data_IF_395254580720
#
_entry.id   IF_395254580720
#
_cell.length_a   1.000
_cell.length_b   1.000
_cell.length_c   1.000
_cell.angle_alpha   90.00
_cell.angle_beta   90.00
_cell.angle_gamma   90.00
#
_symmetry.space_group_name_H-M   'P 1'
#
loop_
_entity.id
_entity.type
_entity.pdbx_description
1 polymer ?
#
# COMPACT_ATOMS: atom_id res chain seq x y z
N UNK A 1 1.66 10.52 -37.89
CA UNK A 1 2.87 9.75 -36.68
C UNK A 1 1.99 10.58 -35.30
N UNK A 2 1.40 9.08 -34.73
CA UNK A 2 0.61 9.66 -33.33
C UNK A 2 1.43 9.52 -32.80
N UNK A 3 1.96 10.64 -31.24
CA UNK A 3 2.59 10.45 -30.25
C UNK A 3 1.96 9.32 -29.74
N UNK A 4 3.09 7.93 -29.48
CA UNK A 4 2.36 7.42 -28.24
C UNK A 4 3.03 8.04 -27.24
N UNK A 5 1.90 8.07 -26.23
CA UNK A 5 2.07 8.59 -24.80
C UNK A 5 1.93 7.47 -24.07
N UNK A 6 3.21 6.91 -24.16
CA UNK A 6 4.18 6.02 -23.50
C UNK A 6 3.90 6.77 -21.95
N UNK A 7 2.88 6.32 -20.95
CA UNK A 7 3.01 6.38 -19.33
C UNK A 7 4.24 6.34 -19.06
N UNK A 8 5.32 7.17 -18.69
CA UNK A 8 6.63 7.31 -18.26
C UNK A 8 7.14 6.37 -17.10
N UNK A 9 7.72 5.46 -17.64
CA UNK A 9 8.34 4.18 -16.82
C UNK A 9 8.60 4.75 -15.21
N UNK A 10 7.21 5.04 -14.13
CA UNK A 10 7.99 5.79 -12.93
C UNK A 10 6.67 5.30 -12.16
N UNK A 11 6.01 4.49 -12.87
CA UNK A 11 4.85 3.62 -11.68
C UNK A 11 5.79 2.54 -10.71
N UNK A 12 5.64 2.83 -9.68
CA UNK A 12 6.38 2.27 -8.64
C UNK A 12 5.70 1.13 -7.81
N UNK A 13 5.90 -0.08 -7.86
CA UNK A 13 5.24 -0.95 -7.34
C UNK A 13 4.29 -0.44 -5.62
N UNK A 14 5.05 0.52 -4.66
CA UNK A 14 4.48 0.58 -3.86
C UNK A 14 3.57 1.56 -3.96
N UNK A 15 3.94 2.50 -5.29
CA UNK A 15 2.51 3.36 -5.44
C UNK A 15 1.23 2.48 -5.88
N UNK A 16 1.11 1.54 -6.79
CA UNK A 16 0.28 1.29 -7.33
C UNK A 16 -0.45 -0.07 -5.96
N UNK A 17 0.67 -0.26 -5.10
CA UNK A 17 -0.01 -1.07 -3.72
C UNK A 17 -0.95 0.12 -2.96
N UNK A 18 -0.02 1.15 -2.62
CA UNK A 18 -0.14 2.10 -1.82
C UNK A 18 -2.03 2.55 -2.14
N UNK A 19 -1.99 2.93 -3.51
CA UNK A 19 -3.34 3.29 -4.22
C UNK A 19 -4.41 2.65 -4.25
N UNK A 20 -4.29 1.54 -4.58
CA UNK A 20 -5.13 0.03 -4.30
C UNK A 20 -5.36 0.22 -2.88
N UNK A 21 -4.58 -0.13 -2.15
CA UNK A 21 -4.82 -0.08 -0.54
C UNK A 21 -5.43 1.05 0.03
N UNK A 22 -5.20 2.59 -0.76
CA UNK A 22 -6.50 3.50 0.07
C UNK A 22 -7.69 3.10 -0.45
N UNK A 23 -7.72 2.22 -1.80
CA UNK A 23 -9.37 2.47 -2.78
C UNK A 23 -9.93 1.12 -1.75
N UNK A 24 -9.29 0.48 -1.00
CA UNK A 24 -10.13 -0.85 -0.97
C UNK A 24 -9.86 -0.47 1.40
N UNK A 25 -9.69 0.58 1.41
CA UNK A 25 -9.33 1.46 3.29
C UNK A 25 -10.90 2.13 2.69
N UNK A 26 -10.92 2.95 1.52
CA UNK A 26 -11.49 3.76 1.80
C UNK A 26 -13.01 3.08 1.72
N UNK A 27 -13.29 2.45 0.69
CA UNK A 27 -14.63 0.90 0.51
C UNK A 27 -14.94 0.77 2.09
N UNK A 28 -14.11 0.24 2.48
CA UNK A 28 -14.37 -0.64 3.77
C UNK A 28 -15.23 0.26 4.63
N UNK A 29 -13.88 1.29 4.85
CA UNK A 29 -14.38 2.65 6.15
C UNK A 29 -15.79 3.22 5.88
N UNK A 30 -16.46 3.37 4.40
CA UNK A 30 -17.49 3.57 3.96
C UNK A 30 -18.34 2.64 4.80
N UNK A 31 -17.83 1.44 4.25
CA UNK A 31 -19.53 -0.02 4.78
C UNK A 31 -19.25 0.09 6.13
N UNK A 32 -18.25 0.39 6.81
CA UNK A 32 -18.13 0.48 8.27
C UNK A 32 -18.94 1.53 9.08
N UNK A 33 -19.06 2.67 8.63
CA UNK A 33 -20.00 3.90 8.79
C UNK A 33 -21.36 3.48 8.58
N UNK A 34 -21.69 3.04 7.60
CA UNK A 34 -23.04 3.03 7.07
C UNK A 34 -23.62 1.65 8.20
N UNK A 35 -22.64 0.96 8.52
CA UNK A 35 -23.44 0.20 9.55
C UNK A 35 -23.86 0.60 10.65
N UNK A 36 -24.84 0.14 12.00
CA UNK A 36 -25.49 0.23 12.37
C UNK A 36 -25.28 0.11 14.09
N UNK A 37 -24.11 -0.77 13.85
CA UNK A 37 -23.79 -0.99 14.99
C UNK A 37 -22.68 0.06 15.41
N UNK A 38 -22.38 0.43 16.90
CA UNK A 38 -21.18 1.36 16.95
C UNK A 38 -20.28 0.78 16.85
N UNK A 39 -19.83 -0.59 17.04
CA UNK A 39 -18.30 -1.52 17.21
C UNK A 39 -17.31 -0.97 15.63
N UNK A 40 -18.18 -0.68 14.64
CA UNK A 40 -18.51 -0.67 13.51
C UNK A 40 -17.99 0.40 12.85
N UNK A 41 -18.78 1.39 13.54
CA UNK A 41 -18.31 2.53 13.25
C UNK A 41 -16.74 2.75 13.94
N UNK A 42 -16.47 2.67 15.18
CA UNK A 42 -14.94 2.49 15.61
C UNK A 42 -14.13 2.22 14.51
N UNK A 43 -14.21 0.80 13.77
CA UNK A 43 -13.62 0.00 13.26
C UNK A 43 -13.72 0.50 11.48
N UNK A 44 -14.41 1.36 11.40
CA UNK A 44 -14.14 2.66 10.21
C UNK A 44 -13.22 3.84 10.58
N UNK A 45 -13.63 4.36 11.97
CA UNK A 45 -12.56 5.35 12.00
C UNK A 45 -10.97 5.05 12.45
N UNK A 46 -10.47 3.31 12.99
CA UNK A 46 -9.17 3.20 12.35
C UNK A 46 -8.63 2.49 11.46
N UNK A 47 -9.83 2.72 10.43
CA UNK A 47 -9.45 2.27 9.51
C UNK A 47 -8.82 3.34 8.64
N UNK A 48 -9.65 4.50 8.46
CA UNK A 48 -9.01 5.97 8.28
C UNK A 48 -7.86 6.54 8.90
N UNK A 49 -7.96 6.30 10.19
CA UNK A 49 -6.61 6.42 10.99
C UNK A 49 -5.14 5.94 10.10
N UNK A 50 -5.85 4.59 10.30
CA UNK A 50 -4.78 3.23 9.18
C UNK A 50 -4.14 3.81 7.94
N UNK A 51 -5.04 4.09 7.03
CA UNK A 51 -4.73 5.41 5.65
C UNK A 51 -3.88 6.53 5.73
N UNK A 52 -3.53 7.23 7.15
CA UNK A 52 -2.78 8.41 6.95
C UNK A 52 -1.23 8.21 6.80
N UNK A 53 -0.83 6.77 7.52
CA UNK A 53 0.33 6.28 6.95
C UNK A 53 0.51 5.86 6.13
N UNK A 54 -0.25 4.99 5.16
CA UNK A 54 -0.09 4.72 3.69
C UNK A 54 0.11 5.62 2.76
N UNK A 55 -0.54 7.07 3.12
CA UNK A 55 -0.64 8.40 1.89
C UNK A 55 1.18 8.73 2.71
N UNK A 56 1.35 8.73 3.74
CA UNK A 56 2.84 9.19 4.29
C UNK A 56 4.08 7.97 3.05
N UNK A 57 3.87 6.87 2.95
CA UNK A 57 4.38 5.99 2.39
C UNK A 57 4.66 6.11 1.31
N UNK A 58 3.13 6.58 0.50
CA UNK A 58 3.24 6.97 -0.90
C UNK A 58 3.80 8.43 -1.36
N UNK A 59 4.01 8.89 -0.28
CA UNK A 59 4.69 10.40 -0.72
C UNK A 59 6.08 10.49 -0.79
N UNK A 60 6.38 9.23 0.48
CA UNK A 60 8.10 9.04 1.08
C UNK A 60 8.46 8.03 -0.24
N UNK A 61 7.85 7.16 -1.22
CA UNK A 61 7.91 6.53 -1.95
C UNK A 61 8.30 7.92 -2.97
N UNK A 62 7.58 8.85 -3.37
CA UNK A 62 7.54 9.64 -4.45
C UNK A 62 9.00 10.59 -4.74
N UNK A 63 9.02 10.96 -3.16
CA UNK A 63 10.22 11.46 -2.99
C UNK A 63 11.56 10.76 -3.43
N UNK A 64 11.62 9.81 -2.87
CA UNK A 64 12.76 8.83 -2.87
C UNK A 64 12.96 8.09 -4.83
N UNK A 65 11.87 8.31 -5.53
CA UNK A 65 12.00 7.93 -7.17
C UNK A 65 12.32 8.94 -8.00
N UNK A 66 12.00 10.51 -7.24
CA UNK A 66 12.52 11.71 -7.59
C UNK A 66 14.13 11.64 -7.18
N UNK A 67 14.21 11.27 -6.27
CA UNK A 67 15.98 11.80 -5.87
C UNK A 67 16.77 10.57 -6.04
N UNK A 68 16.14 9.33 -6.33
CA UNK A 68 17.18 8.63 -6.90
C UNK A 68 17.22 7.74 -8.21
N UNK A 69 16.06 8.40 -8.66
CA UNK A 69 15.31 7.30 -9.65
C UNK A 69 14.97 5.85 -9.99
N UNK A 70 13.52 5.41 -10.51
CA UNK A 70 12.83 5.02 -10.38
C UNK A 70 13.61 3.17 -10.59
N UNK A 71 14.49 3.27 -11.69
CA UNK A 71 15.03 1.85 -11.58
C UNK A 71 15.93 1.37 -10.35
N UNK A 72 16.21 2.17 -9.38
CA UNK A 72 17.08 1.97 -8.76
C UNK A 72 16.05 1.80 -6.59
N UNK A 73 15.47 2.43 -7.01
CA UNK A 73 14.23 2.35 -5.93
C UNK A 73 12.94 1.24 -6.38
N UNK A 74 12.80 1.21 -7.55
CA UNK A 74 12.04 -0.22 -8.04
C UNK A 74 12.72 -1.68 -7.60
N UNK A 75 14.02 -1.48 -7.73
CA UNK A 75 15.04 -3.08 -7.07
C UNK A 75 14.89 -3.19 -5.27
N UNK A 76 15.12 -1.69 -4.68
CA UNK A 76 15.16 -1.38 -3.03
C UNK A 76 13.58 -2.16 -2.38
N UNK A 77 12.58 -1.13 -3.56
CA UNK A 77 10.90 -1.54 -3.38
C UNK A 77 10.98 -3.50 -3.28
N UNK A 78 11.56 -4.05 -4.22
CA UNK A 78 11.57 -5.38 -4.62
C UNK A 78 11.92 -6.21 -3.46
N UNK A 79 13.39 -6.11 -3.07
CA UNK A 79 14.13 -6.49 -1.47
C UNK A 79 13.05 -6.27 -0.49
N UNK A 80 12.24 -4.87 -0.61
CA UNK A 80 11.70 -4.91 0.85
C UNK A 80 10.21 -5.76 0.93
N UNK A 81 9.45 -5.76 -0.51
CA UNK A 81 8.59 -7.07 -0.46
C UNK A 81 8.72 -8.18 -0.62
N UNK A 82 10.23 -8.79 -0.63
CA UNK A 82 10.46 -10.12 -1.21
C UNK A 82 10.63 -10.60 0.79
N UNK A 83 11.13 -9.87 1.84
CA UNK A 83 11.74 -9.80 2.71
C UNK A 83 10.09 -9.97 3.36
N UNK A 84 9.63 -9.18 3.42
CA UNK A 84 7.89 -9.11 3.82
C UNK A 84 7.39 -10.26 3.93
N UNK A 85 7.38 -10.65 2.45
CA UNK A 85 6.55 -12.08 1.97
C UNK A 85 7.37 -12.99 2.63
N UNK A 86 8.94 -13.30 3.18
CA UNK A 86 9.45 -14.40 3.78
C UNK A 86 8.83 -14.42 5.24
N UNK A 87 8.95 -12.88 5.94
CA UNK A 87 8.21 -12.72 7.06
C UNK A 87 6.80 -13.25 7.35
N UNK A 88 6.02 -13.08 6.40
CA UNK A 88 4.91 -13.36 6.51
C UNK A 88 4.69 -14.47 6.19
N UNK A 89 5.51 -15.37 5.77
CA UNK A 89 5.59 -17.09 5.77
C UNK A 89 6.14 -17.86 6.94
N UNK A 90 7.15 -17.14 7.30
CA UNK A 90 7.64 -17.71 8.41
C UNK A 90 6.75 -17.59 9.68
N UNK A 91 6.12 -15.99 9.76
CA UNK A 91 5.30 -15.83 11.06
C UNK A 91 3.82 -17.17 11.35
N UNK A 92 3.73 -17.20 9.62
CA UNK A 92 2.21 -18.48 9.41
C UNK A 92 2.96 -19.57 9.67
N UNK A 93 4.11 -20.06 9.34
CA UNK A 93 4.69 -21.16 9.76
C UNK A 93 4.84 -21.41 11.58
N UNK A 94 4.96 -20.36 11.92
CA UNK A 94 4.97 -20.40 13.55
C UNK A 94 3.62 -20.46 13.90
N UNK A 95 2.45 -19.86 13.23
CA UNK A 95 1.14 -19.84 14.09
C UNK A 95 0.55 -21.26 13.61
N UNK A 96 0.73 -21.78 12.70
CA UNK A 96 0.65 -23.19 12.66
C UNK A 96 1.47 -24.44 13.17
N UNK A 97 2.45 -24.13 13.94
CA UNK A 97 3.69 -24.92 14.63
C UNK A 97 2.81 -24.79 16.43
N UNK A 98 1.41 -23.80 16.77
CA UNK A 98 1.90 -23.36 18.24
C UNK A 98 -0.05 -24.08 17.83
#
# INVERSE_FOLDING_TARGET
MEPSHKPANKLTLFLILGILSLIIGLFFSYTAFTSVSAVDGLAGMYIVLGLIPVVLLIIADRICVWKFGAKKVNKVQFYIAGILVLLFILNWIRLQAQ
#
